data_IF_622492069954
#
_entry.id   IF_622492069954
#
_cell.length_a   1.000
_cell.length_b   1.000
_cell.length_c   1.000
_cell.angle_alpha   90.00
_cell.angle_beta   90.00
_cell.angle_gamma   90.00
#
_symmetry.space_group_name_H-M   'P 1'
#
loop_
_entity.id
_entity.type
_entity.pdbx_description
1 polymer ?
#
# COMPACT_ATOMS: atom_id res chain seq x y z
N UNK A 1 11.91 12.14 3.64
CA UNK A 1 11.22 12.29 2.10
C UNK A 1 10.37 12.43 2.77
N UNK A 2 9.76 13.77 1.75
CA UNK A 2 8.17 14.01 1.61
C UNK A 2 7.08 13.00 1.65
N UNK A 3 6.61 12.65 2.30
CA UNK A 3 5.51 12.15 2.07
C UNK A 3 4.55 12.50 1.28
N UNK A 4 3.74 11.93 0.32
CA UNK A 4 2.51 12.59 -0.32
C UNK A 4 1.42 11.51 0.08
N UNK A 5 0.02 12.23 0.02
CA UNK A 5 -0.69 11.74 0.17
C UNK A 5 -2.18 11.25 -0.88
N UNK A 6 -2.12 10.07 -0.85
CA UNK A 6 -2.71 9.21 -2.39
C UNK A 6 -4.07 8.55 -1.57
N UNK A 7 -5.30 9.30 -2.66
CA UNK A 7 -6.18 8.46 -2.44
C UNK A 7 -6.90 7.35 -3.31
N UNK A 8 -7.20 6.66 -2.98
CA UNK A 8 -7.61 5.47 -3.56
C UNK A 8 -9.13 4.57 -3.50
N UNK A 9 -9.51 4.38 -4.75
CA UNK A 9 -11.21 3.81 -3.81
C UNK A 9 -10.93 2.37 -3.92
N UNK A 10 -11.67 1.38 -3.24
CA UNK A 10 -11.49 0.46 -2.89
C UNK A 10 -13.35 0.03 -2.80
N UNK A 11 -13.29 -0.96 -3.65
CA UNK A 11 -14.79 -1.80 -2.57
C UNK A 11 -14.86 -1.86 -1.52
N UNK A 12 -15.78 -2.49 -0.93
CA UNK A 12 -15.60 -2.84 0.34
C UNK A 12 -14.64 -4.48 0.80
N UNK A 13 -14.85 -5.14 -0.06
CA UNK A 13 -14.74 -6.91 -0.12
C UNK A 13 -13.04 -6.47 -0.10
N UNK A 14 -12.25 -5.22 -1.25
CA UNK A 14 -10.86 -5.39 -1.32
C UNK A 14 -10.38 -4.33 0.11
N UNK A 15 -11.17 -3.91 0.54
CA UNK A 15 -10.58 -2.71 1.84
C UNK A 15 -10.89 -4.07 3.12
N UNK A 16 -11.46 -5.11 2.88
CA UNK A 16 -12.33 -6.09 4.41
C UNK A 16 -10.79 -7.34 4.05
N UNK A 17 -10.35 -7.32 2.81
CA UNK A 17 -9.06 -8.07 2.88
C UNK A 17 -7.83 -7.62 3.24
N UNK A 18 -7.59 -6.25 2.68
CA UNK A 18 -6.49 -5.11 3.06
C UNK A 18 -6.51 -4.98 4.68
N UNK A 19 -7.57 -5.40 5.81
CA UNK A 19 -7.43 -5.24 7.00
C UNK A 19 -7.21 -6.73 7.43
N UNK A 20 -7.65 -7.95 6.46
CA UNK A 20 -7.36 -8.95 7.54
C UNK A 20 -5.37 -9.30 7.16
N UNK A 21 -5.25 -9.14 6.10
CA UNK A 21 -3.44 -9.25 5.59
C UNK A 21 -2.89 -8.74 6.19
N UNK A 22 -3.14 -7.11 6.86
CA UNK A 22 -2.68 -6.02 7.57
C UNK A 22 -2.49 -6.56 9.31
N UNK A 23 -3.55 -7.18 9.89
CA UNK A 23 -3.65 -8.00 10.68
C UNK A 23 -2.60 -9.13 11.01
N UNK A 24 -2.89 -9.89 10.12
CA UNK A 24 -1.68 -11.33 9.92
C UNK A 24 -0.72 -10.77 9.96
N UNK A 25 -0.33 -9.65 9.50
CA UNK A 25 1.12 -9.34 9.32
C UNK A 25 1.50 -8.35 11.09
N UNK A 26 0.29 -7.92 11.78
CA UNK A 26 0.99 -7.42 12.44
C UNK A 26 1.34 -5.76 12.10
N UNK A 27 0.56 -5.33 10.98
CA UNK A 27 0.90 -4.12 10.18
C UNK A 27 -0.35 -3.54 10.21
N UNK A 28 -0.26 -2.08 10.19
CA UNK A 28 -1.62 -1.24 9.27
C UNK A 28 -1.40 -1.72 7.85
N UNK A 29 -2.68 -0.57 7.17
CA UNK A 29 -3.29 -1.08 5.92
C UNK A 29 -2.32 -0.57 4.85
N UNK A 30 -1.81 0.88 5.97
CA UNK A 30 -0.53 1.71 4.53
C UNK A 30 0.85 0.70 4.58
N UNK A 31 1.01 0.72 5.32
CA UNK A 31 2.47 -0.77 5.55
C UNK A 31 2.49 -1.72 5.01
N UNK A 32 0.95 -2.26 4.33
CA UNK A 32 1.04 -3.46 4.01
C UNK A 32 1.37 -3.06 1.86
N UNK A 33 0.68 -1.72 1.77
CA UNK A 33 0.33 -1.16 0.71
C UNK A 33 1.84 -1.25 0.19
N UNK A 34 2.57 -0.06 1.10
CA UNK A 34 4.24 0.37 1.08
C UNK A 34 5.06 -1.53 0.85
N UNK A 35 5.12 -1.49 1.80
CA UNK A 35 5.34 -3.17 1.50
C UNK A 35 5.09 -3.58 -0.02
N UNK A 36 3.74 -3.96 -0.59
CA UNK A 36 3.68 -3.82 -1.78
C UNK A 36 4.80 -3.26 -2.73
N UNK A 37 4.53 -2.05 -2.58
CA UNK A 37 4.94 -1.01 -3.70
C UNK A 37 6.33 -0.92 -4.04
N UNK A 38 7.12 -1.21 -2.88
CA UNK A 38 9.29 -1.73 -2.35
C UNK A 38 9.33 -3.00 -2.89
N UNK A 39 8.09 -3.60 -3.71
CA UNK A 39 9.02 -4.98 -4.71
C UNK A 39 8.48 -4.26 -6.23
N UNK A 40 8.02 -3.36 -6.55
CA UNK A 40 8.37 -2.51 -7.73
C UNK A 40 9.88 -2.33 -8.05
N UNK A 41 9.68 -1.99 -9.18
CA UNK A 41 11.66 -1.64 -9.89
C UNK A 41 11.54 -0.32 -9.40
N UNK A 42 12.66 0.23 -9.29
CA UNK A 42 12.74 1.85 -8.95
C UNK A 42 12.52 2.26 -9.89
N UNK A 43 11.50 3.84 -9.57
CA UNK A 43 11.11 4.49 -10.91
C UNK A 43 12.44 4.21 -11.29
N UNK A 44 12.13 4.49 -12.87
CA UNK A 44 13.07 5.39 -14.07
C UNK A 44 12.68 6.27 -14.11
N UNK A 45 13.71 7.61 -13.41
CA UNK A 45 13.41 8.95 -14.07
C UNK A 45 13.26 9.08 -15.06
N UNK A 46 12.18 9.66 -15.87
CA UNK A 46 11.24 9.88 -16.99
C UNK A 46 12.41 11.17 -17.25
N UNK A 47 13.58 11.34 -17.82
CA UNK A 47 13.84 12.43 -18.37
C UNK A 47 13.26 13.38 -18.91
#
# INVERSE_FOLDING_TARGET
MKTIKMTIRLTEYEKKKLEQEADKRGMNQSEVLRSLIARFPEPKDSV
#
